data_IF_858279159209
#
_entry.id   IF_858279159209
#
_cell.length_a   1.000
_cell.length_b   1.000
_cell.length_c   1.000
_cell.angle_alpha   90.00
_cell.angle_beta   90.00
_cell.angle_gamma   90.00
#
_symmetry.space_group_name_H-M   'P 1'
#
loop_
_entity.id
_entity.type
_entity.pdbx_description
1 polymer ?
#
# COMPACT_ATOMS: atom_id res chain seq x y z
N UNK A 1 24.41 14.75 60.86
CA UNK A 1 23.36 15.79 60.01
C UNK A 1 23.46 15.28 58.48
N UNK A 2 22.29 14.26 57.93
CA UNK A 2 22.63 13.40 56.70
C UNK A 2 21.29 14.55 55.90
N UNK A 3 21.91 15.59 55.12
CA UNK A 3 20.29 15.36 54.02
C UNK A 3 20.42 14.62 52.76
N UNK A 4 19.21 14.26 52.55
CA UNK A 4 18.73 13.78 51.66
C UNK A 4 18.29 14.52 50.28
N UNK A 5 19.25 13.83 49.38
CA UNK A 5 19.30 14.49 48.00
C UNK A 5 18.02 14.17 47.34
N UNK A 6 16.89 14.21 46.92
CA UNK A 6 15.98 13.97 46.17
C UNK A 6 16.35 13.92 44.53
N UNK A 7 16.00 12.47 44.10
CA UNK A 7 16.30 12.18 42.44
C UNK A 7 15.26 12.65 41.64
N UNK A 8 15.59 13.76 40.72
CA UNK A 8 14.42 14.07 40.11
C UNK A 8 14.27 12.88 38.87
N UNK A 9 13.36 12.27 39.00
CA UNK A 9 12.90 10.80 37.74
C UNK A 9 12.81 11.76 36.66
N UNK A 10 13.27 11.41 35.79
CA UNK A 10 13.06 12.20 34.12
C UNK A 10 12.10 10.78 33.65
N UNK A 11 10.81 11.23 34.07
CA UNK A 11 9.94 10.80 32.55
C UNK A 11 10.43 10.81 31.24
N UNK A 12 10.93 9.70 30.90
CA UNK A 12 11.25 9.21 29.45
C UNK A 12 9.75 9.17 28.72
N UNK A 13 9.77 10.03 28.06
CA UNK A 13 8.34 10.76 27.10
C UNK A 13 8.96 9.46 25.78
N UNK A 14 7.99 7.91 26.44
CA UNK A 14 8.32 7.28 25.07
C UNK A 14 7.87 7.69 23.48
N UNK A 15 8.13 8.13 22.67
CA UNK A 15 8.01 8.22 21.25
C UNK A 15 6.91 7.35 20.79
N UNK A 16 5.59 7.02 20.77
CA UNK A 16 4.74 6.27 20.02
C UNK A 16 5.88 6.07 18.81
N UNK A 17 6.14 5.54 18.36
CA UNK A 17 6.73 4.84 16.90
C UNK A 17 4.89 4.75 16.51
N UNK A 18 4.19 5.82 15.53
CA UNK A 18 3.14 5.10 14.54
C UNK A 18 3.85 3.88 13.98
N UNK A 19 2.85 3.10 13.24
CA UNK A 19 3.48 1.35 12.80
C UNK A 19 3.27 2.68 11.13
N UNK A 20 4.60 3.00 10.81
CA UNK A 20 5.38 3.22 9.18
C UNK A 20 3.98 2.04 7.89
N UNK A 21 3.45 1.34 8.62
CA UNK A 21 2.58 0.25 7.57
C UNK A 21 1.48 -0.04 8.62
N UNK A 22 0.72 -0.01 7.74
CA UNK A 22 -1.08 -0.45 8.37
C UNK A 22 -2.12 -0.76 6.82
N UNK A 23 -2.75 -1.95 7.74
CA UNK A 23 -3.93 -2.34 6.84
C UNK A 23 -5.00 -1.83 7.17
N UNK A 24 -6.12 -1.37 6.69
CA UNK A 24 -7.50 -1.42 6.98
C UNK A 24 -8.31 -2.22 6.09
N UNK A 25 -9.21 -2.98 7.50
CA UNK A 25 -10.16 -3.65 7.07
C UNK A 25 -11.23 -2.80 6.64
N UNK A 26 -11.42 -2.19 7.74
CA UNK A 26 -13.15 -1.50 7.68
C UNK A 26 -13.39 -0.94 6.64
N UNK A 27 -14.50 -1.05 6.50
CA UNK A 27 -15.38 -0.50 4.92
C UNK A 27 -15.55 1.25 5.42
N UNK A 28 -15.67 1.24 6.68
CA UNK A 28 -15.79 2.62 6.89
C UNK A 28 -14.60 4.08 6.57
N UNK A 29 -13.10 3.30 6.50
CA UNK A 29 -12.26 4.44 6.23
C UNK A 29 -11.59 4.50 4.90
N UNK A 30 -11.59 3.68 4.00
CA UNK A 30 -11.43 3.38 2.40
C UNK A 30 -11.91 4.68 2.27
N UNK A 31 -11.34 6.20 1.29
CA UNK A 31 -11.61 6.80 0.88
C UNK A 31 -12.52 6.72 -0.25
N UNK A 32 -14.00 6.88 -0.07
CA UNK A 32 -15.14 6.32 -0.74
C UNK A 32 -15.00 6.51 -1.91
N UNK A 33 -14.30 7.78 -2.79
CA UNK A 33 -13.88 8.17 -4.10
C UNK A 33 -13.48 7.08 -4.77
N UNK A 34 -12.20 6.88 -4.21
CA UNK A 34 -11.11 6.16 -4.96
C UNK A 34 -11.64 4.65 -5.14
N UNK A 35 -12.13 4.00 -4.39
CA UNK A 35 -12.43 2.33 -4.28
C UNK A 35 -13.46 2.84 -5.39
N UNK A 36 -14.56 3.26 -5.90
CA UNK A 36 -16.14 3.27 -6.33
C UNK A 36 -15.71 2.56 -7.63
N UNK A 37 -14.72 3.21 -8.39
CA UNK A 37 -14.70 2.81 -9.57
C UNK A 37 -13.88 1.34 -10.26
N UNK A 38 -13.10 1.30 -9.20
CA UNK A 38 -12.71 -0.29 -9.20
C UNK A 38 -13.87 -1.08 -9.31
N UNK A 39 -14.36 -1.24 -8.42
CA UNK A 39 -15.44 -2.07 -8.11
C UNK A 39 -16.60 -1.78 -8.77
N UNK A 40 -16.79 -1.06 -9.53
CA UNK A 40 -17.94 -0.54 -10.88
C UNK A 40 -17.72 -1.97 -12.00
N UNK A 41 -16.59 -1.99 -12.12
CA UNK A 41 -15.94 -2.47 -13.33
C UNK A 41 -16.82 -4.22 -13.30
N UNK A 42 -17.63 -4.35 -13.11
CA UNK A 42 -18.04 -6.04 -12.88
C UNK A 42 -17.78 -7.00 -12.06
N UNK A 43 -17.25 -7.11 -10.79
CA UNK A 43 -16.49 -7.96 -10.15
C UNK A 43 -18.09 -8.76 -9.49
N UNK A 44 -17.59 -9.90 -9.83
CA UNK A 44 -18.22 -11.02 -9.16
C UNK A 44 -17.27 -11.62 -7.94
N UNK A 45 -16.85 -10.47 -7.50
CA UNK A 45 -15.90 -11.26 -6.21
C UNK A 45 -16.29 -10.19 -5.13
N UNK A 46 -16.65 -10.70 -3.79
CA UNK A 46 -17.21 -10.42 -2.54
C UNK A 46 -16.10 -9.02 -2.26
N UNK A 47 -16.35 -7.91 -1.78
CA UNK A 47 -15.49 -6.73 -1.45
C UNK A 47 -14.70 -7.09 -0.57
N UNK A 48 -15.27 -7.78 0.15
CA UNK A 48 -14.95 -8.46 1.76
C UNK A 48 -13.28 -8.78 1.66
N UNK A 49 -12.90 -9.71 0.45
CA UNK A 49 -11.48 -10.11 0.30
C UNK A 49 -10.69 -9.07 0.03
N UNK A 50 -10.85 -7.62 -0.54
CA UNK A 50 -10.00 -6.61 -0.62
C UNK A 50 -9.85 -6.12 0.71
N UNK A 51 -8.10 -5.33 1.00
CA UNK A 51 -7.61 -4.98 2.15
C UNK A 51 -6.98 -3.90 1.01
N UNK A 52 -7.31 -2.72 2.07
CA UNK A 52 -6.41 -1.61 1.87
C UNK A 52 -5.22 -1.15 2.44
N UNK A 53 -4.07 -0.96 1.86
CA UNK A 53 -2.81 -0.87 2.56
C UNK A 53 -2.01 0.38 2.42
N UNK A 54 -1.52 0.77 3.71
CA UNK A 54 -0.64 1.81 3.73
C UNK A 54 0.53 1.77 4.27
N UNK A 55 1.66 2.47 3.30
CA UNK A 55 2.88 2.04 4.09
C UNK A 55 3.85 3.36 3.27
N UNK A 56 4.71 3.67 4.57
CA UNK A 56 6.35 4.78 3.62
C UNK A 56 6.64 3.94 2.63
N UNK A 57 7.07 4.53 1.40
CA UNK A 57 8.25 4.47 0.92
C UNK A 57 9.58 5.48 0.13
N UNK A 58 10.52 4.95 -0.10
CA UNK A 58 11.36 6.20 -0.83
C UNK A 58 11.15 6.43 -2.32
N UNK A 59 11.34 7.53 -2.63
CA UNK A 59 10.94 7.91 -4.47
C UNK A 59 12.32 7.77 -4.91
N UNK A 60 12.37 7.81 -6.11
CA UNK A 60 14.08 7.66 -6.85
C UNK A 60 15.12 8.89 -6.34
N UNK A 61 14.37 9.87 -5.67
CA UNK A 61 15.08 11.30 -5.16
C UNK A 61 15.37 10.90 -3.97
N UNK A 62 14.92 9.59 -3.41
CA UNK A 62 15.34 9.23 -1.86
C UNK A 62 14.23 9.91 -0.89
N UNK A 63 13.14 11.13 -1.90
CA UNK A 63 11.86 11.22 -0.27
C UNK A 63 11.05 10.18 -0.20
N UNK A 64 10.86 10.47 1.54
CA UNK A 64 9.78 9.23 1.47
C UNK A 64 8.24 9.96 1.65
N UNK A 65 7.76 9.06 0.89
CA UNK A 65 6.39 9.06 0.79
C UNK A 65 5.47 8.18 1.40
N UNK A 66 4.13 8.66 1.46
CA UNK A 66 3.10 7.78 2.19
C UNK A 66 2.51 6.87 0.48
N UNK A 67 2.51 5.87 0.60
CA UNK A 67 2.24 4.86 -0.90
C UNK A 67 0.44 4.27 -0.19
N UNK A 68 0.34 3.82 -1.22
CA UNK A 68 -1.23 3.59 -1.23
C UNK A 68 -1.18 1.93 -2.26
N UNK A 69 -1.84 1.23 -1.73
CA UNK A 69 -2.13 -0.53 -2.35
C UNK A 69 -3.55 -1.01 -1.63
N UNK A 70 -4.52 -1.68 -2.87
CA UNK A 70 -5.30 -2.33 -2.62
C UNK A 70 -4.63 -3.70 -3.03
N UNK A 71 -5.16 -5.05 -2.09
CA UNK A 71 -4.71 -6.07 -2.67
C UNK A 71 -5.76 -7.43 -1.69
N UNK A 72 -5.29 -8.39 -2.27
CA UNK A 72 -6.35 -9.54 -1.56
C UNK A 72 -6.11 -9.63 0.15
N UNK A 73 -7.11 -10.24 0.73
CA UNK A 73 -6.83 -10.58 1.83
C UNK A 73 -5.69 -11.28 2.15
N UNK A 74 -5.65 -12.75 1.15
CA UNK A 74 -4.67 -14.04 1.43
C UNK A 74 -3.31 -13.52 1.41
N UNK A 75 -2.86 -12.22 1.01
CA UNK A 75 -1.22 -11.31 0.52
C UNK A 75 -1.36 -10.38 1.54
N UNK A 76 -2.17 -9.45 2.05
CA UNK A 76 -2.41 -8.39 2.64
C UNK A 76 -0.91 -8.45 4.09
N UNK A 77 -0.76 -9.46 4.58
CA UNK A 77 0.25 -9.57 5.30
C UNK A 77 1.74 -9.09 4.72
N UNK A 78 2.36 -10.34 4.00
CA UNK A 78 2.98 -10.55 3.44
C UNK A 78 3.09 -9.03 2.93
N UNK A 79 2.75 -8.80 2.03
CA UNK A 79 2.90 -7.03 1.33
C UNK A 79 2.72 -6.05 2.40
N UNK A 80 2.98 -6.15 3.46
CA UNK A 80 3.62 -5.15 4.20
C UNK A 80 4.67 -5.51 4.96
N UNK A 81 5.29 -6.49 5.40
CA UNK A 81 6.08 -7.04 5.30
C UNK A 81 7.16 -6.86 4.09
N UNK A 82 7.10 -6.71 3.27
CA UNK A 82 8.00 -7.00 1.97
C UNK A 82 8.00 -5.50 1.69
N UNK A 83 6.96 -4.99 2.29
CA UNK A 83 6.83 -3.53 1.37
C UNK A 83 7.76 -2.55 2.91
N UNK A 84 7.29 -2.96 3.66
CA UNK A 84 8.78 -2.68 5.03
C UNK A 84 10.17 -2.64 4.73
N UNK A 85 10.26 -4.21 4.50
CA UNK A 85 11.66 -4.30 4.13
C UNK A 85 12.19 -3.51 2.98
N UNK A 86 11.27 -3.20 1.86
CA UNK A 86 12.13 -2.89 1.23
C UNK A 86 12.83 -1.31 1.58
N UNK A 87 11.32 -0.49 1.99
CA UNK A 87 11.70 1.02 2.98
C UNK A 87 12.66 0.75 3.82
N UNK A 88 12.77 -0.08 4.92
CA UNK A 88 14.38 -0.36 5.49
C UNK A 88 15.94 -0.35 4.84
N UNK A 89 15.45 -1.05 3.55
CA UNK A 89 16.59 -1.40 2.63
C UNK A 89 17.02 -0.38 2.20
N UNK A 90 16.03 0.91 2.18
CA UNK A 90 16.26 2.01 0.87
C UNK A 90 15.84 1.78 -0.52
N UNK A 91 15.67 0.65 -0.97
CA UNK A 91 15.09 0.07 -1.77
C UNK A 91 13.97 1.40 -2.34
N UNK A 92 14.17 2.15 -4.13
CA UNK A 92 13.20 3.06 -4.20
C UNK A 92 12.26 2.83 -4.75
N UNK A 93 10.92 2.81 -4.53
CA UNK A 93 9.87 2.76 -5.33
C UNK A 93 9.23 3.91 -5.88
N UNK A 94 9.07 4.51 -7.23
CA UNK A 94 9.16 5.90 -7.65
C UNK A 94 7.92 6.27 -6.86
N UNK A 95 6.76 5.52 -7.56
CA UNK A 95 5.33 6.00 -6.98
C UNK A 95 4.27 4.93 -6.57
N UNK A 96 3.49 4.84 -5.83
CA UNK A 96 2.84 3.85 -5.18
C UNK A 96 1.57 4.43 -4.78
N UNK A 97 0.44 4.83 -5.59
CA UNK A 97 -0.42 5.33 -5.52
C UNK A 97 -2.00 4.52 -6.49
N UNK A 98 -2.77 4.35 -5.61
CA UNK A 98 -4.08 3.42 -6.28
C UNK A 98 -4.28 3.97 -8.05
N UNK A 99 -4.32 2.97 -8.40
CA UNK A 99 -4.93 2.77 -9.73
C UNK A 99 -5.83 3.54 -10.11
N UNK A 100 -6.72 3.90 -9.43
CA UNK A 100 -7.83 4.80 -9.52
C UNK A 100 -7.54 6.39 -10.00
N UNK A 101 -6.18 6.73 -9.54
CA UNK A 101 -5.55 8.41 -10.15
C UNK A 101 -5.11 7.91 -11.84
N UNK A 102 -5.63 6.81 -12.47
CA UNK A 102 -5.04 6.95 -13.60
C UNK A 102 -6.82 6.42 -14.32
N UNK A 103 -7.71 5.97 -13.81
CA UNK A 103 -9.02 5.56 -13.89
C UNK A 103 -9.01 4.20 -14.53
N UNK A 104 -8.56 3.07 -13.51
CA UNK A 104 -8.06 2.29 -13.13
C UNK A 104 -7.63 1.60 -14.84
N UNK A 105 -6.71 2.95 -15.35
CA UNK A 105 -5.90 1.97 -17.07
C UNK A 105 -4.64 1.75 -16.77
N UNK A 106 -4.33 0.53 -16.66
CA UNK A 106 -2.80 -0.10 -16.90
C UNK A 106 -1.74 0.81 -17.73
N UNK A 107 -1.69 1.27 -18.86
CA UNK A 107 -0.70 1.81 -19.46
C UNK A 107 -0.53 3.19 -18.98
N UNK A 108 -1.44 4.14 -18.80
CA UNK A 108 -0.61 5.46 -18.28
C UNK A 108 -0.12 5.16 -16.31
N UNK A 109 -0.77 4.10 -15.76
CA UNK A 109 -0.11 3.95 -14.56
C UNK A 109 1.19 3.06 -14.73
N UNK A 110 1.56 2.49 -16.09
CA UNK A 110 3.02 1.97 -16.02
C UNK A 110 3.64 3.07 -16.62
N UNK A 111 3.08 3.92 -17.52
CA UNK A 111 4.21 5.10 -17.86
C UNK A 111 4.25 5.86 -16.73
N UNK A 112 3.67 5.68 -15.82
CA UNK A 112 4.07 7.11 -14.40
C UNK A 112 4.78 6.17 -13.51
N UNK A 113 5.40 4.92 -14.06
CA UNK A 113 5.99 4.07 -12.97
C UNK A 113 5.46 3.87 -11.85
N UNK A 114 3.95 3.38 -11.75
CA UNK A 114 3.31 3.15 -10.24
C UNK A 114 3.34 2.06 -10.20
N UNK A 115 3.70 1.83 -8.77
CA UNK A 115 3.62 0.19 -8.31
C UNK A 115 2.34 -0.17 -8.22
N UNK A 116 1.55 -1.46 -8.37
CA UNK A 116 0.18 -1.21 -7.46
C UNK A 116 -0.21 -2.83 -7.75
N UNK A 117 -0.81 -3.11 -6.74
CA UNK A 117 -1.18 -4.56 -6.63
C UNK A 117 -3.17 -4.53 -7.64
N UNK A 118 -3.85 -4.18 -7.13
CA UNK A 118 -5.15 -4.39 -7.30
C UNK A 118 -5.58 -3.66 -8.92
N UNK A 119 -5.99 -4.66 -9.75
CA UNK A 119 -6.75 -4.02 -11.05
C UNK A 119 -7.49 -4.57 -11.52
N UNK A 120 -8.42 -4.59 -11.59
CA UNK A 120 -9.32 -5.58 -12.56
C UNK A 120 -8.91 -4.90 -14.41
N UNK A 121 -8.62 -6.23 -15.41
CA UNK A 121 -8.53 -6.36 -16.41
C UNK A 121 -8.16 -7.77 -16.49
N UNK A 122 -8.59 -8.26 -17.91
CA UNK A 122 -8.45 -9.51 -18.46
C UNK A 122 -7.02 -9.43 -18.92
N UNK A 123 -6.01 -10.68 -18.93
CA UNK A 123 -5.27 -10.90 -20.09
C UNK A 123 -5.06 -10.99 -21.62
N UNK A 124 -4.29 -9.98 -21.78
CA UNK A 124 -4.54 -9.27 -22.93
C UNK A 124 -4.91 -10.72 -24.54
N UNK A 125 -5.78 -11.21 -25.36
CA UNK A 125 -6.20 -11.43 -26.21
C UNK A 125 -7.00 -13.13 -25.66
N UNK A 126 -6.92 -13.24 -24.35
CA UNK A 126 -7.61 -14.17 -23.40
C UNK A 126 -9.04 -13.71 -23.01
N UNK A 127 -10.03 -14.18 -22.86
CA UNK A 127 -11.26 -14.30 -21.90
C UNK A 127 -11.22 -14.27 -20.30
N UNK A 128 -9.57 -14.49 -19.86
CA UNK A 128 -9.15 -14.76 -18.40
C UNK A 128 -8.81 -13.91 -17.73
N UNK A 129 -9.27 -13.47 -16.17
CA UNK A 129 -8.97 -12.68 -15.55
C UNK A 129 -7.44 -12.63 -14.93
N UNK A 130 -6.86 -11.42 -15.37
CA UNK A 130 -5.45 -11.28 -14.41
C UNK A 130 -5.47 -11.75 -13.20
N UNK A 131 -4.31 -11.76 -12.43
CA UNK A 131 -4.06 -12.37 -11.07
C UNK A 131 -3.90 -11.27 -10.44
N UNK A 132 -3.93 -9.18 -11.41
CA UNK A 132 -4.05 -8.64 -10.44
C UNK A 132 -5.68 -7.97 -10.66
N UNK A 133 -6.66 -8.53 -11.12
CA UNK A 133 -8.04 -8.67 -10.41
C UNK A 133 -8.34 -8.97 -9.55
N UNK A 134 -7.91 -9.92 -9.09
CA UNK A 134 -7.99 -10.64 -7.63
C UNK A 134 -7.02 -10.26 -6.42
N UNK A 135 -6.28 -9.29 -6.68
CA UNK A 135 -5.81 -8.71 -5.80
C UNK A 135 -4.34 -9.31 -5.60
N UNK A 136 -3.98 -10.44 -6.16
CA UNK A 136 -3.01 -11.49 -6.15
C UNK A 136 -1.71 -11.33 -6.49
N UNK A 137 -1.44 -10.44 -7.01
CA UNK A 137 -0.18 -9.69 -7.93
C UNK A 137 0.06 -8.55 -7.14
N UNK A 138 1.44 -8.12 -7.73
CA UNK A 138 1.73 -6.44 -7.37
C UNK A 138 3.17 -6.55 -8.67
N UNK A 139 2.83 -4.97 -8.77
CA UNK A 139 3.52 -5.32 -10.00
C UNK A 139 4.68 -3.44 -8.73
N UNK A 140 5.94 -3.92 -8.79
CA UNK A 140 6.82 -2.58 -8.11
C UNK A 140 7.94 -2.19 -9.47
N UNK A 141 7.43 -1.05 -9.58
CA UNK A 141 8.64 0.22 -10.40
C UNK A 141 8.36 -0.65 -11.95
N UNK A 142 7.17 -1.21 -12.84
CA UNK A 142 6.37 -1.57 -13.81
C UNK A 142 7.32 -1.04 -15.19
N UNK A 143 7.47 0.26 -15.13
CA UNK A 143 8.46 0.99 -16.40
C UNK A 143 9.85 0.47 -16.34
N UNK A 144 10.71 -0.36 -15.23
CA UNK A 144 11.33 -1.15 -15.25
C UNK A 144 11.91 -2.62 -15.73
N UNK A 145 10.89 -3.42 -15.50
CA UNK A 145 10.44 -4.85 -15.60
C UNK A 145 10.17 -5.04 -17.11
#
# INVERSE_FOLDING_TARGET
MARRGKGHGRSGGGIRHRPLFRQFGDRRRTPRAHVRQILQAGLHRPRSELRYLRGLHRNLAGETLLGELVCNEAISGDLLEIFRALYDAAYPIERMVLIDEYDAQDGPSIRANNSSAFNFRFIAGTGVPSNHSRGMAVDINPLYT
#
